data_IF_209773464290
#
_entry.id   IF_209773464290
#
_cell.length_a   1.000
_cell.length_b   1.000
_cell.length_c   1.000
_cell.angle_alpha   90.00
_cell.angle_beta   90.00
_cell.angle_gamma   90.00
#
_symmetry.space_group_name_H-M   'P 1'
#
loop_
_entity.id
_entity.type
_entity.pdbx_description
1 polymer ?
#
# COMPACT_ATOMS: atom_id res chain seq x y z
N UNK A 1 24.45 -18.05 29.82
CA UNK A 1 23.28 -18.45 29.39
C UNK A 1 22.76 -18.78 30.58
N UNK A 2 21.84 -17.75 30.75
CA UNK A 2 21.12 -17.65 31.82
C UNK A 2 19.67 -18.88 31.80
N UNK A 3 20.24 -19.42 32.87
CA UNK A 3 19.40 -20.96 32.52
C UNK A 3 17.57 -21.04 32.94
N UNK A 4 16.63 -21.48 32.44
CA UNK A 4 15.31 -21.07 32.96
C UNK A 4 14.75 -21.12 34.79
N UNK A 5 15.91 -21.41 35.56
CA UNK A 5 15.41 -21.52 37.12
C UNK A 5 15.70 -19.96 37.39
N UNK A 6 16.54 -18.96 36.69
CA UNK A 6 16.87 -17.53 37.25
C UNK A 6 16.07 -16.69 36.56
N UNK A 7 14.11 -17.11 36.00
CA UNK A 7 12.94 -15.99 36.17
C UNK A 7 12.13 -15.57 37.09
N UNK A 8 12.43 -14.18 37.11
CA UNK A 8 11.87 -14.20 38.51
C UNK A 8 10.38 -13.69 37.92
N UNK A 9 9.21 -14.16 39.44
CA UNK A 9 7.93 -14.10 39.49
C UNK A 9 7.54 -13.29 38.70
N UNK A 10 8.21 -12.06 38.25
CA UNK A 10 7.27 -10.46 37.53
C UNK A 10 7.28 -11.18 35.78
N UNK A 11 8.42 -12.50 35.43
CA UNK A 11 8.95 -12.84 34.04
C UNK A 11 7.72 -13.92 34.21
N UNK A 12 7.58 -14.55 35.06
CA UNK A 12 6.68 -15.61 34.60
C UNK A 12 5.39 -15.30 34.73
N UNK A 13 5.27 -14.33 35.49
CA UNK A 13 3.48 -14.03 35.52
C UNK A 13 3.12 -13.48 33.91
N UNK A 14 4.08 -12.71 33.59
CA UNK A 14 3.79 -11.77 32.08
C UNK A 14 4.05 -13.29 31.31
N UNK A 15 4.82 -14.19 31.00
CA UNK A 15 4.33 -15.68 30.18
C UNK A 15 3.04 -15.87 30.75
N UNK A 16 2.80 -16.20 31.51
CA UNK A 16 1.13 -16.87 31.79
C UNK A 16 -0.05 -16.26 30.76
N UNK A 17 0.13 -14.62 31.74
CA UNK A 17 -0.59 -13.90 31.26
C UNK A 17 -0.89 -13.61 30.00
N UNK A 18 0.32 -13.78 28.56
CA UNK A 18 0.79 -13.44 27.28
C UNK A 18 -0.26 -14.05 26.56
N UNK A 19 -0.77 -15.49 26.53
CA UNK A 19 -1.81 -15.92 25.62
C UNK A 19 -2.97 -15.98 26.19
N UNK A 20 -3.42 -14.65 27.25
CA UNK A 20 -4.98 -14.14 27.50
C UNK A 20 -4.64 -12.95 26.67
N UNK A 21 -3.64 -12.27 26.66
CA UNK A 21 -3.45 -11.10 26.20
C UNK A 21 -3.47 -11.20 24.84
N UNK A 22 -3.07 -12.15 24.11
CA UNK A 22 -3.53 -12.44 22.87
C UNK A 22 -4.51 -12.71 22.19
N UNK A 23 -5.92 -13.48 23.20
CA UNK A 23 -6.71 -13.61 22.91
C UNK A 23 -7.52 -12.58 22.85
N UNK A 24 -7.55 -11.60 23.84
CA UNK A 24 -8.41 -10.45 23.95
C UNK A 24 -8.42 -9.61 23.13
N UNK A 25 -6.89 -9.46 22.41
CA UNK A 25 -6.62 -8.58 21.67
C UNK A 25 -7.44 -9.23 19.97
N UNK A 26 -7.54 -10.57 19.88
CA UNK A 26 -8.13 -11.25 18.72
C UNK A 26 -9.80 -10.65 18.90
N UNK A 27 -9.96 -10.73 20.17
CA UNK A 27 -11.70 -11.09 20.34
C UNK A 27 -11.88 -9.68 19.98
N UNK A 28 -11.51 -8.61 20.92
CA UNK A 28 -11.43 -7.09 20.47
C UNK A 28 -11.10 -6.81 18.88
N UNK A 29 -10.26 -7.21 18.30
CA UNK A 29 -10.29 -6.95 16.89
C UNK A 29 -11.44 -7.73 16.23
N UNK A 30 -12.12 -8.87 16.50
CA UNK A 30 -13.37 -9.35 15.83
C UNK A 30 -14.45 -8.40 16.23
N UNK A 31 -14.98 -8.01 17.52
CA UNK A 31 -15.80 -6.92 17.34
C UNK A 31 -15.52 -6.06 17.23
N UNK A 32 -14.55 -5.29 16.92
CA UNK A 32 -13.86 -3.86 16.29
C UNK A 32 -14.03 -3.44 14.77
N UNK A 33 -14.55 -5.08 14.04
CA UNK A 33 -14.85 -5.42 12.60
C UNK A 33 -16.06 -4.54 12.84
N UNK A 34 -17.15 -5.09 13.69
CA UNK A 34 -18.94 -4.49 13.77
C UNK A 34 -18.96 -3.24 14.39
N UNK A 35 -18.35 -3.05 14.92
CA UNK A 35 -19.19 -1.58 15.31
C UNK A 35 -18.23 -0.53 14.99
N UNK A 36 -18.77 0.52 14.36
CA UNK A 36 -18.37 1.92 13.72
C UNK A 36 -17.55 2.31 14.46
N UNK A 37 -15.81 2.03 14.23
CA UNK A 37 -14.56 2.52 15.03
C UNK A 37 -15.12 4.61 14.52
N UNK A 38 -14.19 4.74 15.59
CA UNK A 38 -13.82 6.60 15.43
C UNK A 38 -13.27 6.55 14.46
N UNK A 39 -13.55 7.53 13.03
CA UNK A 39 -12.90 8.02 11.96
C UNK A 39 -12.26 9.10 12.23
N UNK A 40 -10.61 9.33 11.58
CA UNK A 40 -9.80 10.07 11.71
C UNK A 40 -10.44 11.37 10.91
N UNK A 41 -10.25 12.39 11.47
CA UNK A 41 -10.45 13.85 10.90
C UNK A 41 -9.04 14.13 9.64
N UNK A 42 -10.01 14.54 8.64
CA UNK A 42 -8.69 15.16 7.86
C UNK A 42 -8.56 16.49 8.22
N UNK A 43 -9.13 16.88 8.82
CA UNK A 43 -8.90 18.80 7.91
C UNK A 43 -8.33 19.45 8.33
N UNK A 44 -6.90 18.62 9.48
CA UNK A 44 -5.58 18.85 9.90
C UNK A 44 -4.51 18.23 8.60
N UNK A 45 -4.67 17.19 8.05
CA UNK A 45 -4.35 16.69 6.95
C UNK A 45 -3.15 17.18 6.12
N UNK A 46 -2.59 17.27 5.64
CA UNK A 46 -1.40 17.55 4.27
C UNK A 46 -0.99 15.98 3.85
N UNK A 47 -1.36 15.72 2.57
CA UNK A 47 -1.51 14.02 2.17
C UNK A 47 -0.84 14.40 0.75
N UNK A 48 0.43 13.63 1.07
CA UNK A 48 1.61 13.30 -0.39
C UNK A 48 1.25 11.92 -0.94
N UNK A 49 0.65 11.96 -2.40
CA UNK A 49 0.61 10.99 -3.32
C UNK A 49 1.66 10.66 -4.46
N UNK A 50 2.63 9.46 -4.07
CA UNK A 50 3.45 9.24 -5.14
C UNK A 50 2.58 8.20 -6.39
N UNK A 51 2.57 9.38 -7.66
CA UNK A 51 1.81 8.34 -8.80
C UNK A 51 0.58 8.99 -8.84
N UNK A 52 0.70 10.60 -8.49
CA UNK A 52 -1.10 10.82 -8.06
C UNK A 52 -1.88 11.21 -9.24
N UNK A 53 -1.06 11.44 -10.48
CA UNK A 53 -1.92 12.08 -11.63
C UNK A 53 -2.92 10.68 -12.44
N UNK A 54 -2.55 9.83 -12.50
CA UNK A 54 -3.49 8.66 -12.82
C UNK A 54 -3.95 7.34 -12.18
N UNK A 55 -5.15 6.31 -12.39
CA UNK A 55 -5.44 5.65 -11.90
C UNK A 55 -5.89 5.50 -10.44
N UNK A 56 -5.39 4.75 -9.53
CA UNK A 56 -5.63 4.58 -8.20
C UNK A 56 -5.13 5.52 -7.38
N UNK A 57 -3.76 6.27 -7.68
CA UNK A 57 -3.07 7.46 -7.47
C UNK A 57 -4.04 8.88 -7.55
N UNK A 58 -4.58 8.92 -8.83
CA UNK A 58 -6.02 9.75 -8.96
C UNK A 58 -7.32 10.07 -7.95
N UNK A 59 -7.67 8.60 -7.56
CA UNK A 59 -9.19 8.44 -7.31
C UNK A 59 -8.68 8.55 -6.08
N UNK A 60 -7.29 8.38 -5.41
CA UNK A 60 -7.10 8.39 -3.72
C UNK A 60 -6.91 10.26 -3.59
N UNK A 61 -6.14 10.60 -4.36
CA UNK A 61 -5.95 12.53 -4.08
C UNK A 61 -7.47 12.77 -4.32
N UNK A 62 -8.26 12.53 -5.06
CA UNK A 62 -10.22 12.67 -5.29
C UNK A 62 -10.84 12.59 -3.95
N UNK A 63 -10.49 10.99 -3.22
CA UNK A 63 -11.18 10.53 -2.63
C UNK A 63 -10.93 11.36 -0.94
N UNK A 64 -9.26 11.49 -0.63
CA UNK A 64 -9.13 12.60 0.45
C UNK A 64 -9.66 13.77 0.16
N UNK A 65 -8.94 14.75 -0.85
CA UNK A 65 -10.19 15.66 -0.98
C UNK A 65 -11.71 16.05 -0.86
N UNK A 66 -12.07 14.90 -0.78
CA UNK A 66 -14.01 14.89 -0.58
C UNK A 66 -13.70 14.51 0.69
N UNK A 67 -12.94 13.78 1.45
CA UNK A 67 -13.19 13.56 2.96
C UNK A 67 -12.48 14.86 3.67
N UNK A 68 -12.22 15.83 3.18
CA UNK A 68 -11.96 16.81 3.69
C UNK A 68 -10.38 17.47 4.15
N UNK A 69 -9.36 16.70 3.64
CA UNK A 69 -8.07 16.62 3.55
C UNK A 69 -8.29 18.31 3.36
N UNK A 70 -6.96 18.48 4.35
CA UNK A 70 -6.69 20.34 4.48
C UNK A 70 -5.92 20.55 2.90
N UNK A 71 -4.85 19.74 2.27
CA UNK A 71 -4.00 19.71 1.15
C UNK A 71 -3.69 18.42 0.47
N UNK A 72 -3.69 18.84 -0.69
CA UNK A 72 -3.02 17.24 -1.56
C UNK A 72 -1.93 17.90 -2.33
N UNK A 73 -0.89 16.45 -2.47
CA UNK A 73 0.42 17.14 -3.01
C UNK A 73 0.17 15.75 -3.47
N UNK A 74 0.48 16.35 -5.19
CA UNK A 74 0.94 14.89 -6.21
C UNK A 74 2.38 15.12 -6.53
N UNK A 75 2.76 13.78 -6.90
CA UNK A 75 4.39 13.52 -6.79
C UNK A 75 3.68 12.60 -8.13
N UNK A 76 4.46 13.02 -9.54
CA UNK A 76 4.54 11.83 -10.65
C UNK A 76 5.60 12.23 -11.84
N UNK A 77 5.61 11.72 -12.93
CA UNK A 77 6.59 12.47 -14.05
C UNK A 77 5.53 12.84 -15.27
N UNK A 78 4.56 12.73 -15.28
CA UNK A 78 4.02 13.01 -16.27
C UNK A 78 3.23 14.72 -16.01
N UNK A 79 3.37 15.63 -16.61
CA UNK A 79 3.02 16.47 -15.68
C UNK A 79 1.62 17.23 -16.16
N UNK A 80 0.94 16.57 -17.34
CA UNK A 80 -0.21 17.11 -17.75
C UNK A 80 -1.26 16.30 -16.95
N UNK A 81 -0.81 15.37 -16.62
CA UNK A 81 -1.82 14.34 -15.74
C UNK A 81 -1.63 14.37 -14.57
N UNK A 82 -0.70 15.47 -13.78
CA UNK A 82 -0.80 15.89 -12.48
C UNK A 82 -1.54 17.10 -12.64
N UNK A 83 -0.97 18.07 -13.56
CA UNK A 83 -2.21 19.43 -13.92
C UNK A 83 -3.53 19.09 -13.78
N UNK A 84 -3.89 18.35 -14.68
CA UNK A 84 -5.42 17.78 -14.82
C UNK A 84 -6.10 17.20 -13.37
N UNK A 85 -5.35 16.56 -12.52
CA UNK A 85 -5.58 16.07 -11.25
C UNK A 85 -5.63 17.11 -10.65
N UNK A 86 -4.38 18.11 -10.61
CA UNK A 86 -4.38 18.83 -9.47
C UNK A 86 -5.77 20.15 -9.74
N UNK A 87 -6.53 20.21 -10.57
CA UNK A 87 -7.24 21.27 -10.95
C UNK A 87 -8.74 20.86 -11.04
N UNK A 88 -9.11 19.27 -11.04
CA UNK A 88 -9.99 18.81 -10.61
C UNK A 88 -10.32 19.17 -9.01
N UNK A 89 -9.08 19.04 -8.21
CA UNK A 89 -9.09 18.34 -6.42
C UNK A 89 -9.51 19.83 -6.33
N UNK A 90 -9.00 20.91 -6.84
CA UNK A 90 -9.09 22.21 -6.32
C UNK A 90 -10.86 22.89 -6.72
N UNK A 91 -10.91 22.53 -7.80
CA UNK A 91 -12.59 22.80 -8.15
C UNK A 91 -13.45 22.11 -6.68
N UNK A 92 -12.69 20.68 -6.39
CA UNK A 92 -13.68 20.40 -4.90
C UNK A 92 -13.49 20.92 -3.98
N UNK A 93 -12.53 22.28 -4.00
CA UNK A 93 -12.52 23.12 -3.08
C UNK A 93 -11.68 22.87 -2.34
N UNK A 94 -10.36 22.36 -2.36
CA UNK A 94 -9.06 21.15 -1.48
C UNK A 94 -7.88 22.19 -2.52
N UNK A 95 -7.41 22.92 -1.58
CA UNK A 95 -5.81 22.90 -2.03
C UNK A 95 -4.72 22.32 -2.41
N UNK A 96 -4.26 21.99 -3.57
CA UNK A 96 -3.51 20.73 -4.59
C UNK A 96 -2.23 21.20 -5.37
N UNK A 97 -1.32 20.67 -4.67
CA UNK A 97 -0.43 21.37 -5.33
C UNK A 97 0.25 19.90 -6.34
N UNK A 98 0.81 20.01 -7.18
CA UNK A 98 2.31 18.92 -7.85
C UNK A 98 3.43 19.78 -8.33
N UNK A 99 4.01 18.43 -8.36
CA UNK A 99 5.71 18.50 -8.83
C UNK A 99 5.89 16.98 -9.71
N UNK A 100 7.14 17.43 -10.15
CA UNK A 100 7.28 16.73 -11.23
C UNK A 100 8.70 16.14 -10.20
N UNK A 101 8.11 14.54 -10.33
CA UNK A 101 9.37 13.89 -9.18
C UNK A 101 9.10 12.39 -9.48
N UNK A 102 10.24 11.67 -10.05
CA UNK A 102 10.42 10.29 -10.53
C UNK A 102 11.03 9.62 -8.79
N UNK A 103 10.25 8.96 -8.23
CA UNK A 103 10.35 8.14 -7.42
C UNK A 103 11.56 6.89 -7.12
N UNK A 104 12.17 6.78 -8.54
CA UNK A 104 13.38 5.60 -8.54
C UNK A 104 14.60 6.81 -8.54
N UNK A 105 14.47 8.03 -8.76
CA UNK A 105 15.92 8.90 -8.31
C UNK A 105 15.52 9.45 -7.33
N UNK A 106 16.66 8.78 -6.25
CA UNK A 106 16.58 9.31 -4.55
C UNK A 106 16.88 10.62 -4.75
N UNK A 107 18.20 11.47 -5.35
CA UNK A 107 18.09 12.85 -5.26
C UNK A 107 16.97 13.71 -5.73
N UNK A 108 16.66 13.61 -6.69
CA UNK A 108 15.03 14.01 -6.83
C UNK A 108 13.83 13.82 -5.37
N UNK A 109 13.72 12.32 -5.06
CA UNK A 109 13.16 12.80 -4.09
C UNK A 109 13.21 13.29 -2.85
N UNK A 110 14.79 13.54 -2.51
CA UNK A 110 14.96 14.62 -0.98
C UNK A 110 15.22 15.98 -1.71
N UNK A 111 15.44 16.01 -2.65
CA UNK A 111 15.22 17.93 -3.36
C UNK A 111 13.52 17.92 -3.50
N UNK A 112 13.00 17.38 -3.89
CA UNK A 112 11.04 17.82 -3.92
C UNK A 112 10.68 17.31 -2.43
N UNK A 113 10.94 16.39 -1.65
CA UNK A 113 10.93 16.71 -0.25
C UNK A 113 11.32 17.95 0.47
N UNK A 114 12.34 18.86 -0.04
CA UNK A 114 12.81 19.68 0.59
C UNK A 114 11.89 20.94 0.35
N UNK A 115 11.41 21.31 -0.99
CA UNK A 115 10.12 22.01 -1.68
C UNK A 115 8.87 22.06 -1.12
N UNK A 116 8.95 20.67 -0.84
CA UNK A 116 7.40 20.73 -0.23
C UNK A 116 7.25 21.42 1.32
N UNK A 117 8.55 20.81 2.02
CA UNK A 117 8.34 21.21 3.39
C UNK A 117 8.52 22.81 3.54
N UNK A 118 9.08 23.51 2.56
CA UNK A 118 9.09 24.70 2.39
C UNK A 118 8.36 25.73 1.88
N UNK A 119 7.44 25.03 0.75
CA UNK A 119 6.63 25.59 0.25
C UNK A 119 4.93 25.32 0.63
N UNK A 120 4.55 24.25 1.17
CA UNK A 120 3.64 23.59 1.22
C UNK A 120 3.65 23.15 2.69
N UNK A 121 4.60 22.45 3.35
CA UNK A 121 4.46 22.51 5.22
C UNK A 121 4.92 20.80 5.35
N UNK A 122 4.69 20.64 6.58
CA UNK A 122 4.50 19.37 6.83
C UNK A 122 3.91 18.61 6.47
N UNK A 123 3.91 17.12 5.60
CA UNK A 123 2.94 16.11 5.11
C UNK A 123 2.81 15.24 6.46
N UNK A 124 1.58 14.88 6.30
CA UNK A 124 1.07 14.09 7.55
C UNK A 124 0.66 12.81 7.02
N UNK A 125 0.50 12.70 5.93
CA UNK A 125 -0.09 11.58 5.51
C UNK A 125 0.58 11.22 4.06
N UNK A 126 1.66 10.20 3.82
CA UNK A 126 2.35 9.63 2.85
C UNK A 126 1.67 8.69 2.28
N UNK A 127 1.13 8.64 1.18
CA UNK A 127 0.94 7.62 0.15
C UNK A 127 1.72 7.16 -1.00
N UNK A 128 2.31 6.03 -0.56
CA UNK A 128 3.53 5.42 -1.27
C UNK A 128 2.59 4.60 -2.55
N UNK A 129 2.40 5.25 -3.63
CA UNK A 129 1.63 4.35 -4.53
C UNK A 129 2.25 4.17 -5.93
N UNK A 130 3.13 5.28 -6.39
CA UNK A 130 4.04 5.28 -7.62
C UNK A 130 4.47 3.55 -7.73
N UNK A 131 3.89 2.84 -9.03
CA UNK A 131 4.49 1.70 -9.11
C UNK A 131 4.44 1.15 -10.76
N UNK A 132 5.18 0.20 -11.42
CA UNK A 132 5.04 -0.21 -12.49
C UNK A 132 5.04 -1.41 -12.77
N UNK A 133 4.28 -2.46 -13.76
CA UNK A 133 4.36 -3.97 -14.18
C UNK A 133 5.26 -3.79 -15.79
N UNK A 134 5.77 -4.44 -16.14
CA UNK A 134 6.55 -4.96 -17.30
C UNK A 134 5.35 -6.07 -17.67
N UNK A 135 4.82 -6.91 -16.90
CA UNK A 135 4.40 -7.90 -17.75
C UNK A 135 4.84 -9.06 -18.45
N UNK A 136 5.87 -9.60 -17.91
CA UNK A 136 6.87 -10.32 -18.51
C UNK A 136 6.95 -11.75 -18.04
N UNK A 137 7.53 -12.82 -18.36
CA UNK A 137 8.29 -14.11 -17.75
C UNK A 137 9.44 -13.39 -17.48
N UNK A 138 9.86 -14.55 -16.61
CA UNK A 138 11.35 -14.35 -16.28
C UNK A 138 12.36 -14.31 -17.56
N UNK A 139 12.43 -14.90 -18.26
CA UNK A 139 13.06 -15.47 -19.49
C UNK A 139 12.93 -14.12 -20.63
N UNK A 140 11.83 -13.61 -20.79
CA UNK A 140 11.65 -12.49 -21.73
C UNK A 140 11.77 -11.06 -21.05
N UNK A 141 11.63 -10.85 -20.08
CA UNK A 141 12.03 -9.64 -19.17
C UNK A 141 13.06 -9.19 -19.01
N UNK A 142 13.50 -8.21 -19.70
CA UNK A 142 14.61 -7.36 -19.74
C UNK A 142 15.27 -6.73 -17.98
N UNK A 143 16.40 -7.14 -17.85
CA UNK A 143 17.34 -6.53 -17.04
C UNK A 143 16.57 -5.25 -16.21
N UNK A 144 17.11 -4.41 -17.24
CA UNK A 144 16.61 -2.92 -16.86
C UNK A 144 15.32 -2.88 -16.56
N UNK A 145 13.69 -3.22 -17.07
CA UNK A 145 12.93 -3.20 -16.85
C UNK A 145 12.55 -4.41 -15.36
N UNK A 146 13.53 -4.89 -14.78
CA UNK A 146 13.44 -5.84 -13.53
C UNK A 146 14.02 -4.39 -12.59
N UNK A 147 15.33 -4.41 -12.91
CA UNK A 147 15.80 -2.71 -11.98
C UNK A 147 14.96 -1.94 -11.49
N UNK A 148 14.12 -1.71 -13.12
CA UNK A 148 13.62 -0.32 -12.70
C UNK A 148 11.67 -0.62 -11.99
N UNK A 149 11.62 -1.74 -12.05
CA UNK A 149 10.31 -2.17 -10.83
C UNK A 149 10.83 -2.39 -10.04
N UNK A 150 12.06 -2.70 -9.59
CA UNK A 150 12.87 -2.76 -7.72
C UNK A 150 12.94 -0.95 -7.67
N UNK A 151 13.63 -0.62 -8.16
CA UNK A 151 13.86 1.01 -8.19
C UNK A 151 12.39 2.22 -7.68
N UNK A 152 11.39 1.93 -8.75
CA UNK A 152 10.09 2.09 -8.71
C UNK A 152 9.40 1.77 -7.41
N UNK A 153 9.17 0.37 -7.28
CA UNK A 153 7.86 0.15 -6.60
C UNK A 153 8.33 -0.66 -5.46
N UNK A 154 9.68 -0.28 -4.89
CA UNK A 154 10.18 -1.08 -3.74
C UNK A 154 11.07 0.29 -3.38
N UNK A 155 12.33 0.38 -4.07
CA UNK A 155 13.10 1.52 -3.56
C UNK A 155 12.76 2.88 -3.14
N UNK A 156 11.73 3.65 -3.95
CA UNK A 156 10.96 4.79 -4.08
C UNK A 156 10.38 4.90 -2.93
N UNK A 157 9.99 3.49 -2.31
CA UNK A 157 9.16 3.81 -0.76
C UNK A 157 9.96 3.67 0.18
N UNK A 158 11.20 3.69 0.27
CA UNK A 158 11.95 3.61 0.98
C UNK A 158 12.73 5.13 1.04
N UNK A 159 12.83 6.03 -0.14
CA UNK A 159 13.38 6.94 -0.36
C UNK A 159 12.11 8.24 0.33
N UNK A 160 11.12 7.70 0.06
CA UNK A 160 9.87 8.66 0.22
C UNK A 160 9.99 9.10 1.83
N UNK A 161 9.64 7.56 2.18
CA UNK A 161 9.51 7.17 3.60
C UNK A 161 10.60 7.54 4.46
N UNK A 162 11.96 7.57 3.94
CA UNK A 162 12.67 8.63 5.00
C UNK A 162 13.15 9.93 4.61
N UNK A 163 12.12 10.36 3.61
CA UNK A 163 12.25 11.55 3.49
C UNK A 163 11.22 12.46 4.44
N UNK A 164 10.17 11.98 4.43
CA UNK A 164 8.51 12.54 5.65
C UNK A 164 8.78 12.41 7.04
N UNK A 165 8.67 10.87 6.86
CA UNK A 165 8.83 10.10 8.58
C UNK A 165 9.74 10.82 9.58
N UNK A 166 10.52 11.27 9.50
CA UNK A 166 11.57 12.21 10.35
C UNK A 166 10.34 12.98 11.27
N UNK A 167 10.07 13.74 10.80
CA UNK A 167 9.29 14.95 10.91
C UNK A 167 8.13 14.70 11.39
N UNK A 168 7.38 13.12 11.00
CA UNK A 168 6.12 12.80 11.34
C UNK A 168 6.40 12.46 12.78
N UNK A 169 7.13 11.50 13.24
CA UNK A 169 7.64 11.19 14.34
C UNK A 169 8.44 12.32 15.33
N UNK A 170 9.28 12.97 15.20
CA UNK A 170 9.00 14.89 16.02
C UNK A 170 8.29 15.62 16.44
N UNK A 171 7.09 15.23 15.39
CA UNK A 171 5.78 15.95 15.67
C UNK A 171 4.51 14.72 16.07
N UNK A 172 5.22 13.83 16.33
CA UNK A 172 4.18 12.67 16.91
C UNK A 172 2.69 12.33 16.32
N UNK A 173 3.14 12.93 14.90
CA UNK A 173 1.62 12.71 13.89
C UNK A 173 2.12 12.32 12.86
N UNK A 174 1.36 11.55 12.33
CA UNK A 174 1.48 10.82 10.75
C UNK A 174 1.08 9.57 10.61
N UNK A 175 1.01 8.92 9.22
CA UNK A 175 0.20 8.23 8.48
C UNK A 175 1.37 7.71 7.32
N UNK A 176 1.92 6.78 7.19
CA UNK A 176 2.57 6.25 5.73
C UNK A 176 1.34 5.06 5.67
N UNK A 177 1.12 5.24 4.32
CA UNK A 177 0.27 4.02 3.37
C UNK A 177 1.17 3.98 1.79
N UNK A 178 0.94 2.68 1.77
CA UNK A 178 1.45 2.02 1.18
C UNK A 178 0.56 0.97 0.19
N UNK A 179 0.38 1.37 -1.24
CA UNK A 179 -0.63 0.41 -1.90
C UNK A 179 0.13 -0.87 -2.83
N UNK A 180 0.25 -1.58 -2.11
CA UNK A 180 0.68 -3.31 -2.37
C UNK A 180 -0.23 -4.16 -3.71
N UNK A 181 -0.03 -5.18 -3.23
CA UNK A 181 -1.22 -5.72 -4.15
C UNK A 181 -1.67 -7.45 -3.49
N UNK A 182 -2.73 -8.43 -3.37
CA UNK A 182 -2.35 -9.31 -3.60
C UNK A 182 -1.43 -10.22 -3.83
N UNK A 183 -0.57 -9.85 -5.38
CA UNK A 183 0.35 -10.58 -5.55
C UNK A 183 2.14 -10.46 -4.83
N UNK A 184 1.66 -9.84 -3.63
CA UNK A 184 3.03 -9.99 -3.01
C UNK A 184 3.12 -11.10 -2.11
N UNK A 185 1.87 -11.55 -1.84
CA UNK A 185 1.14 -12.93 -0.89
C UNK A 185 0.78 -14.16 -2.11
N UNK A 186 0.07 -14.29 -3.00
CA UNK A 186 0.34 -14.83 -4.16
C UNK A 186 0.39 -14.72 -5.45
N UNK A 187 2.37 -14.64 -5.68
CA UNK A 187 2.49 -14.50 -7.57
C UNK A 187 2.29 -15.21 -7.94
N UNK A 188 2.45 -14.63 -9.36
CA UNK A 188 1.92 -15.32 -10.81
C UNK A 188 2.74 -15.26 -11.58
N UNK A 189 3.07 -16.06 -12.56
CA UNK A 189 4.18 -15.86 -13.69
C UNK A 189 3.26 -15.32 -14.63
N UNK A 190 4.53 -14.46 -15.39
CA UNK A 190 4.12 -13.34 -16.15
C UNK A 190 3.98 -11.89 -15.81
N UNK A 191 4.44 -11.38 -14.09
CA UNK A 191 4.41 -10.85 -13.81
C UNK A 191 5.43 -10.66 -12.55
N UNK A 192 6.68 -11.64 -13.05
CA UNK A 192 7.99 -11.83 -11.52
C UNK A 192 8.48 -9.99 -11.00
N UNK A 193 8.47 -9.46 -11.70
CA UNK A 193 8.97 -8.32 -11.64
C UNK A 193 8.35 -7.57 -10.75
N UNK A 194 7.17 -7.66 -10.72
CA UNK A 194 5.86 -6.62 -10.03
C UNK A 194 6.02 -7.42 -8.66
N UNK A 195 5.47 -9.29 -8.98
CA UNK A 195 5.24 -9.87 -7.74
C UNK A 195 6.28 -9.56 -6.76
N UNK A 196 7.93 -9.53 -7.52
CA UNK A 196 8.74 -10.20 -6.00
C UNK A 196 9.05 -7.99 -5.82
N UNK A 197 8.98 -7.13 -6.42
CA UNK A 197 8.99 -5.90 -6.02
C UNK A 197 7.30 -5.35 -4.81
N UNK A 198 6.64 -6.34 -4.61
CA UNK A 198 5.23 -5.99 -4.09
C UNK A 198 5.69 -6.83 -2.92
N UNK A 199 6.04 -8.04 -2.93
CA UNK A 199 6.54 -8.79 -1.44
C UNK A 199 7.66 -8.12 -1.00
N UNK A 200 9.15 -7.22 -1.58
CA UNK A 200 9.67 -6.72 -1.12
C UNK A 200 9.09 -5.51 -0.18
N UNK A 201 7.81 -4.74 -0.68
CA UNK A 201 7.39 -3.40 -0.31
C UNK A 201 6.49 -4.01 0.77
N UNK A 202 6.38 -5.22 1.05
CA UNK A 202 4.89 -5.72 1.80
C UNK A 202 6.07 -5.84 3.08
N UNK A 203 7.04 -6.74 3.03
CA UNK A 203 8.10 -6.92 3.80
C UNK A 203 8.82 -5.63 4.73
N UNK A 204 8.99 -4.43 4.01
CA UNK A 204 9.26 -3.13 4.59
C UNK A 204 8.15 -2.60 5.20
N UNK A 205 6.51 -2.66 4.58
CA UNK A 205 5.81 -2.37 5.58
C UNK A 205 5.20 -2.91 6.90
N UNK A 206 5.72 -4.29 6.79
CA UNK A 206 5.48 -4.74 8.24
C UNK A 206 6.70 -4.75 8.91
N UNK A 207 8.02 -4.03 8.59
CA UNK A 207 9.36 -4.20 9.18
C UNK A 207 8.85 -2.62 9.89
N UNK A 208 8.31 -1.77 9.06
CA UNK A 208 8.41 -0.68 9.22
C UNK A 208 7.42 -0.51 10.53
N UNK A 209 6.22 -1.24 10.84
CA UNK A 209 4.95 -1.27 11.19
C UNK A 209 5.64 -1.62 12.27
N UNK A 210 5.75 -2.74 12.72
CA UNK A 210 6.74 -3.19 14.16
C UNK A 210 8.14 -2.04 14.64
N UNK A 211 9.03 -1.17 13.81
CA UNK A 211 9.82 -0.24 14.32
C UNK A 211 9.17 0.79 14.80
N UNK A 212 7.87 0.57 14.65
CA UNK A 212 7.19 2.42 15.43
C UNK A 212 6.30 1.52 16.41
N UNK A 213 6.21 0.96 16.89
CA UNK A 213 5.38 0.14 18.53
C UNK A 213 5.41 1.17 19.53
N UNK A 214 6.82 1.65 19.39
CA UNK A 214 6.78 2.73 20.63
C UNK A 214 6.25 4.03 20.08
N UNK A 215 5.91 4.27 19.27
CA UNK A 215 5.13 5.43 18.17
C UNK A 215 4.25 5.44 17.89
N UNK A 216 2.95 5.94 18.69
CA UNK A 216 1.70 5.57 18.96
C UNK A 216 0.91 6.81 17.86
N UNK A 217 1.96 7.91 17.88
CA UNK A 217 1.57 8.75 16.79
C UNK A 217 1.52 8.79 15.38
N UNK A 218 1.93 7.57 15.42
CA UNK A 218 3.03 7.12 13.63
C UNK A 218 2.13 6.25 13.01
N UNK A 219 0.93 5.95 12.61
CA UNK A 219 0.23 5.31 12.07
C UNK A 219 1.04 3.96 10.42
N UNK A 220 0.36 3.04 10.22
CA UNK A 220 1.25 2.46 8.73
C UNK A 220 -0.11 1.65 8.25
N UNK A 221 -0.66 1.86 7.07
CA UNK A 221 -1.93 1.15 6.50
C UNK A 221 -1.11 0.35 5.07
N UNK A 222 -1.08 -0.85 4.97
CA UNK A 222 -0.94 -1.42 3.72
C UNK A 222 -1.99 -1.72 2.98
N UNK A 223 -2.15 -1.61 1.47
CA UNK A 223 -3.07 -1.92 1.36
C UNK A 223 -3.35 -3.39 0.24
N UNK A 224 -3.64 -3.94 0.15
CA UNK A 224 -3.74 -5.30 -0.79
C UNK A 224 -5.01 -5.09 -1.97
N UNK A 225 -4.61 -4.46 -2.99
CA UNK A 225 -5.77 -4.76 -3.71
C UNK A 225 -5.97 -6.11 -4.52
N UNK A 226 -6.86 -7.12 -4.56
CA UNK A 226 -6.90 -7.90 -6.28
C UNK A 226 -6.63 -7.00 -7.46
N UNK A 227 -6.91 -7.66 -8.62
CA UNK A 227 -6.98 -6.70 -9.71
C UNK A 227 -8.01 -5.98 -9.56
N UNK A 228 -7.30 -4.65 -10.48
CA UNK A 228 -7.85 -3.37 -10.42
C UNK A 228 -8.03 -3.14 -12.12
N UNK A 229 -9.22 -2.59 -12.47
CA UNK A 229 -9.74 -2.17 -13.58
C UNK A 229 -9.08 -1.07 -13.96
N UNK A 230 -7.37 -0.86 -14.33
CA UNK A 230 -6.59 0.31 -14.56
C UNK A 230 -5.83 0.12 -16.17
N UNK A 231 -5.16 1.05 -16.69
CA UNK A 231 -4.49 0.96 -17.34
C UNK A 231 -3.71 -0.15 -17.51
N UNK A 232 -2.69 -0.20 -16.35
CA UNK A 232 -1.22 -0.93 -15.50
C UNK A 232 -1.79 -2.11 -15.88
N UNK A 233 -2.56 -2.84 -15.57
CA UNK A 233 -3.07 -3.86 -16.02
C UNK A 233 -3.93 -4.76 -17.15
N UNK A 234 -3.75 -3.67 -18.13
CA UNK A 234 -4.28 -3.88 -19.53
C UNK A 234 -4.43 -5.08 -20.21
N UNK A 235 -5.53 -5.93 -20.60
CA UNK A 235 -4.73 -7.25 -21.06
C UNK A 235 -5.05 -8.40 -19.97
N UNK A 236 -4.65 -8.49 -18.90
CA UNK A 236 -4.90 -9.22 -17.55
C UNK A 236 -6.28 -10.09 -18.08
N UNK A 237 -6.58 -11.42 -17.82
CA UNK A 237 -7.52 -12.10 -18.28
C UNK A 237 -7.82 -12.69 -16.36
N UNK A 238 -8.85 -12.70 -15.94
CA UNK A 238 -9.25 -13.51 -14.72
C UNK A 238 -10.36 -14.51 -15.63
N UNK A 239 -10.47 -15.45 -15.34
CA UNK A 239 -10.87 -17.01 -15.80
C UNK A 239 -12.41 -17.32 -15.18
N UNK A 240 -12.52 -16.53 -14.36
CA UNK A 240 -13.89 -16.68 -13.23
C UNK A 240 -14.07 -14.57 -13.10
N UNK A 241 -14.70 -13.82 -14.22
CA UNK A 241 -14.68 -12.68 -13.85
C UNK A 241 -16.03 -12.56 -13.09
N UNK A 242 -16.70 -13.32 -13.04
CA UNK A 242 -18.34 -13.02 -12.44
C UNK A 242 -17.87 -13.38 -11.40
N UNK A 243 -17.30 -14.32 -10.60
CA UNK A 243 -16.75 -14.59 -9.36
C UNK A 243 -15.75 -13.59 -8.34
N UNK A 244 -14.87 -13.34 -9.37
CA UNK A 244 -13.86 -12.24 -9.18
C UNK A 244 -13.44 -11.28 -9.95
N UNK A 245 -14.39 -10.30 -10.08
CA UNK A 245 -14.48 -9.23 -10.72
C UNK A 245 -13.55 -8.24 -10.69
N UNK A 246 -12.99 -7.59 -11.98
CA UNK A 246 -12.00 -6.14 -11.45
C UNK A 246 -12.66 -5.48 -10.63
N UNK A 247 -11.73 -4.82 -9.58
CA UNK A 247 -11.84 -3.24 -8.31
C UNK A 247 -12.36 -2.57 -9.43
N UNK A 248 -13.14 -1.76 -9.28
CA UNK A 248 -12.94 0.12 -9.76
C UNK A 248 -12.36 0.68 -8.62
N UNK A 249 -11.19 1.54 -9.36
CA UNK A 249 -9.84 2.28 -8.64
C UNK A 249 -10.76 3.31 -7.80
N UNK A 250 -12.12 4.08 -7.95
CA UNK A 250 -12.85 4.20 -7.06
C UNK A 250 -13.07 3.86 -5.83
N UNK A 251 -13.43 2.74 -6.03
CA UNK A 251 -13.88 1.57 -4.50
C UNK A 251 -12.44 1.65 -3.97
N UNK A 252 -11.41 1.13 -4.71
CA UNK A 252 -10.28 0.87 -3.92
C UNK A 252 -9.54 2.29 -3.14
N UNK A 253 -9.65 3.61 -3.60
CA UNK A 253 -9.39 4.85 -3.18
C UNK A 253 -10.48 4.86 -1.79
N UNK A 254 -12.00 4.83 -1.99
CA UNK A 254 -12.74 5.02 -1.23
C UNK A 254 -12.65 4.15 0.47
N UNK A 255 -11.96 2.32 0.11
CA UNK A 255 -11.54 2.14 0.68
C UNK A 255 -10.42 2.18 1.81
N UNK A 256 -9.27 2.50 0.90
CA UNK A 256 -7.96 3.05 1.30
C UNK A 256 -8.56 4.30 2.75
N UNK A 257 -8.74 5.14 2.09
CA UNK A 257 -9.56 6.30 3.01
C UNK A 257 -9.69 6.38 3.77
N UNK A 258 -11.03 5.58 3.71
CA UNK A 258 -11.65 4.77 4.84
C UNK A 258 -10.66 4.22 6.39
N UNK A 259 -10.18 2.87 5.75
CA UNK A 259 -9.02 2.45 6.19
C UNK A 259 -8.23 3.39 7.27
N UNK A 260 -7.34 4.43 6.62
CA UNK A 260 -6.58 4.89 6.62
C UNK A 260 -7.29 6.07 7.95
N UNK A 261 -8.21 6.32 7.87
CA UNK A 261 -9.09 7.21 9.03
C UNK A 261 -9.28 6.21 10.26
N UNK A 262 -9.49 4.67 9.71
CA UNK A 262 -9.77 3.99 11.11
C UNK A 262 -8.51 3.29 11.34
N UNK A 263 -7.17 3.87 11.04
CA UNK A 263 -5.96 3.15 11.63
C UNK A 263 -6.09 1.48 11.22
N UNK A 264 -6.53 1.15 10.19
CA UNK A 264 -6.15 0.05 9.60
C UNK A 264 -4.81 -0.45 9.17
N UNK A 265 -3.91 -1.65 10.30
CA UNK A 265 -2.48 -1.83 9.51
C UNK A 265 -3.04 -2.76 8.05
N UNK A 266 -3.86 -3.52 7.91
CA UNK A 266 -3.93 -4.22 6.52
C UNK A 266 -5.44 -3.79 5.67
N UNK A 267 -5.14 -3.97 4.87
CA UNK A 267 -6.68 -3.67 3.99
C UNK A 267 -6.57 -4.92 2.72
N UNK A 268 -7.09 -5.95 3.22
CA UNK A 268 -7.70 -6.67 1.46
C UNK A 268 -8.73 -6.00 1.16
N UNK A 269 -8.33 -6.11 -0.60
CA UNK A 269 -9.78 -5.75 -1.28
C UNK A 269 -9.95 -6.55 -2.35
N UNK A 270 -10.67 -7.61 -2.58
CA UNK A 270 -11.87 -7.49 -1.49
C UNK A 270 -11.65 -8.47 -0.23
N UNK A 271 -12.11 -8.32 0.72
CA UNK A 271 -11.98 -8.85 2.05
C UNK A 271 -11.79 -10.27 2.10
N UNK A 272 -12.25 -11.27 1.30
CA UNK A 272 -12.52 -12.36 0.93
C UNK A 272 -10.93 -12.82 0.36
N UNK A 273 -10.11 -12.06 0.13
CA UNK A 273 -8.97 -12.46 -0.34
C UNK A 273 -7.80 -12.67 0.76
N UNK A 274 -7.92 -12.11 2.40
CA UNK A 274 -7.30 -12.46 3.29
C UNK A 274 -7.28 -14.13 3.91
N UNK A 275 -8.67 -14.30 3.75
CA UNK A 275 -9.65 -15.91 3.88
C UNK A 275 -8.83 -16.56 2.59
N UNK A 276 -8.33 -16.38 1.51
CA UNK A 276 -7.49 -16.95 0.09
C UNK A 276 -6.29 -17.52 0.86
N UNK A 277 -5.62 -15.98 0.91
CA UNK A 277 -4.16 -16.01 1.26
C UNK A 277 -4.23 -16.67 2.59
N UNK A 278 -4.47 -16.52 3.40
CA UNK A 278 -4.54 -17.44 4.29
C UNK A 278 -4.81 -18.91 4.51
N UNK A 279 -5.45 -19.22 4.14
CA UNK A 279 -5.85 -20.97 3.66
C UNK A 279 -4.58 -21.09 2.22
N UNK A 280 -3.91 -20.88 1.81
CA UNK A 280 -2.81 -20.95 1.21
C UNK A 280 -1.58 -21.42 2.01
N UNK A 281 -1.44 -21.09 2.85
CA UNK A 281 -0.09 -21.21 4.17
C UNK A 281 -0.80 -22.38 4.56
N UNK A 282 -1.65 -23.49 4.40
CA UNK A 282 -2.42 -24.61 5.06
C UNK A 282 -2.40 -25.76 4.05
N UNK A 283 -1.87 -25.09 2.99
CA UNK A 283 -2.27 -26.20 1.45
C UNK A 283 -1.09 -26.81 0.79
N UNK A 284 -1.09 -28.16 0.77
CA UNK A 284 0.34 -28.72 -0.08
C UNK A 284 0.79 -28.05 -1.67
N UNK A 285 1.63 -28.14 -1.77
CA UNK A 285 2.05 -27.52 -3.29
C UNK A 285 1.18 -28.05 -4.19
N UNK A 286 0.93 -29.66 -4.11
CA UNK A 286 -0.07 -29.84 -5.28
C UNK A 286 -1.22 -29.38 -5.30
N UNK A 287 -1.78 -29.18 -4.33
CA UNK A 287 -3.40 -28.63 -4.13
C UNK A 287 -3.09 -26.75 -4.85
N UNK A 288 -2.39 -26.41 -4.36
CA UNK A 288 -2.05 -24.89 -4.89
C UNK A 288 -1.65 -24.92 -6.27
N UNK A 289 -1.24 -25.86 -6.97
CA UNK A 289 -0.90 -25.77 -8.66
C UNK A 289 -2.37 -26.20 -9.21
N UNK A 290 -3.07 -27.52 -8.40
CA UNK A 290 -4.82 -27.65 -9.40
C UNK A 290 -5.32 -25.98 -9.14
N UNK A 291 -5.24 -25.73 -7.74
CA UNK A 291 -6.10 -23.93 -8.00
C UNK A 291 -5.63 -23.27 -9.23
N UNK A 292 -4.10 -23.11 -8.94
CA UNK A 292 -3.65 -21.89 -9.96
C UNK A 292 -4.44 -22.52 -11.57
N UNK A 293 -4.19 -23.82 -11.79
CA UNK A 293 -4.50 -24.79 -13.10
C UNK A 293 -6.09 -24.08 -13.46
N UNK A 294 -6.64 -24.48 -11.93
CA UNK A 294 -8.69 -24.28 -12.29
C UNK A 294 -8.63 -22.90 -12.52
N UNK A 295 -7.91 -22.41 -11.76
CA UNK A 295 -8.03 -20.55 -11.96
C UNK A 295 -7.80 -19.84 -12.97
N UNK A 296 -6.99 -20.55 -13.76
CA UNK A 296 -6.10 -19.76 -14.83
C UNK A 296 -5.35 -19.01 -14.02
N UNK A 297 -5.14 -18.47 -13.30
CA UNK A 297 -3.88 -17.63 -12.83
C UNK A 297 -2.51 -17.22 -13.42
N UNK A 298 -2.35 -18.81 -13.75
CA UNK A 298 -0.75 -19.04 -14.40
C UNK A 298 -0.45 -18.29 -16.05
N UNK A 299 -1.64 -18.46 -16.50
CA UNK A 299 -2.03 -18.32 -17.82
C UNK A 299 -2.66 -16.45 -18.03
N UNK A 300 -3.04 -15.94 -17.10
CA UNK A 300 -3.67 -14.57 -16.80
C UNK A 300 -3.14 -13.61 -17.31
N UNK A 301 -1.86 -13.33 -17.59
CA UNK A 301 -0.75 -12.62 -18.33
C UNK A 301 -0.64 -12.71 -19.50
N UNK A 302 -0.76 -14.31 -20.27
CA UNK A 302 -0.43 -14.26 -21.59
C UNK A 302 -1.36 -13.31 -22.79
N UNK A 303 -1.96 -12.26 -22.39
CA UNK A 303 -2.60 -11.24 -23.09
C UNK A 303 -2.55 -10.07 -22.52
N UNK A 304 -1.66 -9.91 -21.89
CA UNK A 304 -0.88 -8.72 -21.22
C UNK A 304 -0.95 -7.59 -22.21
N UNK A 305 -1.35 -6.32 -22.09
CA UNK A 305 -0.37 -5.35 -22.90
C UNK A 305 -0.28 -4.22 -22.36
N UNK A 306 -0.44 -3.86 -20.97
CA UNK A 306 0.01 -2.49 -20.22
C UNK A 306 0.03 -1.43 -20.49
N UNK A 307 0.56 -0.57 -19.87
CA UNK A 307 0.10 0.74 -20.49
C UNK A 307 0.81 1.14 -21.47
N UNK A 308 -0.19 1.60 -22.82
CA UNK A 308 0.38 2.10 -24.05
C UNK A 308 1.11 3.26 -24.10
#
# INVERSE_FOLDING_TARGET
MKTFGDMDLMSACRMLLFPIQILYHVLRAGVSQLLPGRKKDLSREVVLITGGGRGIGRHLAKEFAKQGAKKVILWGRTEKCLKETAEEISLMGTECHYLICDVANREEVYKQAKVVREKVGDVTILVNNAAVVHGKSLMDCDDDALLKSQHINTLGQFWTTKAFLPRMLELQHGHVVCINSILSQSPIPGAIDYCTSKASSLAFMESLTLGLLDCPGVGCTTVLPFHTNTEMFQGMRVRFPQLFPPLKPEVVAQKTVDGVRADKAFLYLPWTMHALVALKSFMPQMALEEIHKFTGSYTCMNTFKGRT
#
